data_IF_755721676555
#
_entry.id   IF_755721676555
#
_cell.length_a   1.000
_cell.length_b   1.000
_cell.length_c   1.000
_cell.angle_alpha   90.00
_cell.angle_beta   90.00
_cell.angle_gamma   90.00
#
_symmetry.space_group_name_H-M   'P 1'
#
loop_
_entity.id
_entity.type
_entity.pdbx_description
1 polymer ?
#
# COMPACT_ATOMS: atom_id res chain seq x y z
N UNK A 1 -5.11 -9.17 -15.05
CA UNK A 1 -4.28 -10.19 -14.40
C UNK A 1 -2.71 -10.20 -14.76
N UNK A 2 -2.36 -9.40 -15.65
CA UNK A 2 -1.31 -9.50 -16.40
C UNK A 2 -0.36 -8.08 -15.75
N UNK A 3 -1.08 -7.18 -15.70
CA UNK A 3 -1.01 -5.56 -15.50
C UNK A 3 -0.77 -5.51 -13.53
N UNK A 4 -1.75 -6.34 -13.02
CA UNK A 4 -1.51 -6.15 -11.97
C UNK A 4 -0.31 -7.03 -11.07
N UNK A 5 0.94 -8.24 -12.03
CA UNK A 5 1.60 -8.62 -11.82
C UNK A 5 2.90 -8.10 -11.94
N UNK A 6 2.80 -6.88 -12.86
CA UNK A 6 3.43 -5.82 -13.70
C UNK A 6 3.98 -5.08 -12.22
N UNK A 7 2.40 -3.93 -11.81
CA UNK A 7 2.17 -3.38 -10.96
C UNK A 7 2.79 -3.84 -9.68
N UNK A 8 2.95 -4.79 -9.08
CA UNK A 8 3.89 -5.26 -7.89
C UNK A 8 5.20 -5.39 -8.26
N UNK A 9 5.80 -5.91 -9.03
CA UNK A 9 6.98 -6.05 -9.42
C UNK A 9 7.66 -4.78 -9.29
N UNK A 10 6.89 -3.81 -9.46
CA UNK A 10 7.98 -2.69 -9.74
C UNK A 10 8.33 -1.77 -8.10
N UNK A 11 7.93 -2.40 -7.60
CA UNK A 11 8.10 -1.72 -6.45
C UNK A 11 9.46 -1.76 -5.05
N UNK A 12 10.36 -1.25 -6.06
CA UNK A 12 11.75 -1.20 -5.33
C UNK A 12 12.22 -0.26 -4.27
N UNK A 13 11.87 -0.61 -3.19
CA UNK A 13 11.97 -0.24 -2.13
C UNK A 13 13.30 0.02 -1.92
N UNK A 14 13.61 1.06 -1.17
CA UNK A 14 15.25 1.22 -0.51
C UNK A 14 14.95 -0.07 0.76
N UNK A 15 16.56 -0.68 0.59
CA UNK A 15 16.51 -2.07 1.41
C UNK A 15 16.43 -1.54 2.92
N UNK A 16 15.25 -2.89 3.26
CA UNK A 16 15.00 -2.74 5.06
C UNK A 16 13.70 -1.20 5.09
N UNK A 17 13.51 -0.71 4.58
CA UNK A 17 12.46 -0.07 4.76
C UNK A 17 10.97 -0.67 4.87
N UNK A 18 10.52 -1.32 3.69
CA UNK A 18 9.86 -1.93 3.61
C UNK A 18 9.72 -3.06 3.30
N UNK A 19 8.36 -4.42 3.94
CA UNK A 19 8.56 -6.02 3.26
C UNK A 19 8.06 -5.47 1.63
N UNK A 20 8.48 -6.44 0.55
CA UNK A 20 8.06 -6.66 -0.62
C UNK A 20 7.45 -7.69 -0.37
N UNK A 21 6.35 -8.41 0.32
CA UNK A 21 5.56 -9.21 0.18
C UNK A 21 4.15 -8.61 0.18
N UNK A 22 4.30 -7.35 1.57
CA UNK A 22 3.32 -6.79 1.77
C UNK A 22 3.37 -5.08 2.11
N UNK A 23 4.09 -5.18 1.93
CA UNK A 23 4.34 -3.30 1.84
C UNK A 23 4.54 -2.46 3.12
N UNK A 24 4.24 -3.72 4.24
CA UNK A 24 4.20 -3.08 5.77
C UNK A 24 5.65 -2.93 5.97
N UNK A 25 5.72 -1.98 6.52
CA UNK A 25 7.04 -1.93 7.34
C UNK A 25 7.54 -2.79 8.05
N UNK A 26 9.20 -2.96 7.54
CA UNK A 26 10.14 -4.07 8.61
C UNK A 26 10.46 -3.40 10.35
N UNK A 27 9.48 -2.30 10.75
CA UNK A 27 9.91 -1.73 12.00
C UNK A 27 10.55 -2.43 13.38
N UNK A 28 11.78 -2.79 13.23
CA UNK A 28 12.74 -2.57 14.18
C UNK A 28 13.55 -0.90 14.67
N UNK A 29 13.43 -0.47 13.63
CA UNK A 29 13.83 1.12 13.73
C UNK A 29 13.27 1.72 13.28
N UNK A 30 12.26 2.09 13.36
CA UNK A 30 10.91 3.26 13.13
C UNK A 30 10.20 3.60 14.20
N UNK A 31 9.32 2.66 14.37
CA UNK A 31 8.12 3.05 15.56
C UNK A 31 8.60 1.86 16.85
N UNK A 32 9.77 1.04 16.56
CA UNK A 32 9.98 -0.17 17.70
C UNK A 32 8.68 -1.44 17.01
N UNK A 33 8.36 -0.93 16.66
CA UNK A 33 6.69 -2.01 16.46
C UNK A 33 6.61 -2.80 14.86
N UNK A 34 7.61 -4.11 15.03
CA UNK A 34 7.35 -5.06 13.88
C UNK A 34 5.73 -5.64 13.65
N UNK A 35 5.70 -5.79 12.85
CA UNK A 35 4.00 -6.45 12.55
C UNK A 35 4.37 -7.89 12.78
N UNK A 36 3.48 -8.55 13.27
CA UNK A 36 3.90 -9.33 14.02
C UNK A 36 3.83 -10.61 12.36
N UNK A 37 3.27 -10.58 11.16
CA UNK A 37 3.51 -11.35 9.94
C UNK A 37 5.27 -11.05 9.47
N UNK A 38 5.64 -9.73 10.21
CA UNK A 38 7.03 -9.99 9.46
C UNK A 38 8.37 -10.73 10.64
N UNK A 39 7.54 -10.69 11.94
CA UNK A 39 8.91 -11.72 13.07
C UNK A 39 8.30 -12.86 12.87
N UNK A 40 6.97 -13.58 12.32
CA UNK A 40 6.71 -14.91 12.51
C UNK A 40 6.75 -15.58 11.04
N UNK A 41 6.61 -15.04 10.30
CA UNK A 41 5.71 -15.12 8.66
C UNK A 41 7.48 -14.97 7.48
N UNK A 42 8.32 -15.07 7.91
CA UNK A 42 9.82 -14.72 7.29
C UNK A 42 10.27 -15.44 6.00
N UNK A 43 10.01 -14.64 4.96
CA UNK A 43 10.30 -15.41 3.74
C UNK A 43 11.84 -16.45 4.05
N UNK A 44 11.70 -17.69 3.75
CA UNK A 44 12.36 -18.83 3.52
C UNK A 44 11.64 -19.82 5.00
N UNK A 45 11.09 -19.32 6.37
CA UNK A 45 10.07 -20.41 6.79
C UNK A 45 9.06 -21.22 5.93
N UNK A 46 9.12 -20.98 4.85
CA UNK A 46 7.60 -21.98 4.25
C UNK A 46 6.34 -21.38 4.51
N UNK A 47 5.87 -20.38 5.50
CA UNK A 47 4.90 -19.62 5.13
C UNK A 47 4.90 -18.38 4.74
N UNK A 48 4.03 -18.25 3.85
CA UNK A 48 3.17 -17.12 3.06
C UNK A 48 2.51 -15.93 4.23
N UNK A 49 3.07 -14.92 3.88
CA UNK A 49 2.30 -13.71 4.86
C UNK A 49 0.81 -13.46 4.23
N UNK A 50 0.01 -13.61 5.23
CA UNK A 50 -1.55 -13.14 4.27
C UNK A 50 -1.89 -12.08 4.05
N UNK A 51 -1.31 -11.17 4.20
CA UNK A 51 -1.06 -9.97 3.89
C UNK A 51 -0.50 -9.73 2.67
N UNK A 52 0.27 -10.58 1.79
CA UNK A 52 1.11 -10.37 0.93
C UNK A 52 0.30 -10.28 -0.22
N UNK A 53 0.63 -9.19 -1.05
CA UNK A 53 -0.32 -8.59 -2.07
C UNK A 53 -1.62 -7.58 -1.47
N UNK A 54 -2.19 -8.00 -0.64
CA UNK A 54 -3.33 -7.26 -0.41
C UNK A 54 -3.56 -6.17 -0.30
N UNK A 55 -2.33 -4.90 0.50
CA UNK A 55 -2.55 -3.60 -0.12
C UNK A 55 -2.58 -3.01 -1.38
N UNK A 56 -1.36 -3.81 -2.42
CA UNK A 56 -1.47 -3.70 -4.01
C UNK A 56 -2.74 -4.25 -4.31
N UNK A 57 -3.30 -5.30 -3.86
CA UNK A 57 -4.80 -5.51 -4.58
C UNK A 57 -5.59 -4.30 -4.65
N UNK A 58 -5.51 -3.70 -3.09
CA UNK A 58 -6.83 -2.73 -2.66
C UNK A 58 -6.56 -1.41 -3.26
N UNK A 59 -5.16 -1.07 -3.83
CA UNK A 59 -4.41 0.08 -4.35
C UNK A 59 -4.78 0.17 -6.17
N UNK A 60 -4.69 -1.22 -6.16
CA UNK A 60 -5.19 -1.43 -7.81
C UNK A 60 -6.38 -1.47 -7.89
N UNK A 61 -7.25 -2.22 -7.24
CA UNK A 61 -8.48 -2.10 -7.18
C UNK A 61 -9.16 -0.55 -7.39
N UNK A 62 -8.60 0.15 -6.38
CA UNK A 62 -9.10 1.09 -6.65
C UNK A 62 -8.81 1.99 -7.61
N UNK A 63 -7.57 2.25 -8.25
CA UNK A 63 -7.52 3.08 -9.25
C UNK A 63 -7.96 2.11 -10.50
N UNK A 64 -8.28 1.06 -10.40
CA UNK A 64 -8.97 0.48 -11.84
C UNK A 64 -10.65 0.76 -11.89
N UNK A 65 -11.16 1.10 -11.12
CA UNK A 65 -12.45 1.76 -10.74
C UNK A 65 -12.44 3.16 -10.84
N UNK A 66 -13.31 3.88 -11.93
CA UNK A 66 -12.86 5.14 -11.98
C UNK A 66 -13.64 6.23 -10.90
N UNK A 67 -14.88 5.70 -10.34
CA UNK A 67 -15.60 6.60 -9.37
C UNK A 67 -14.48 6.66 -8.12
N UNK A 68 -13.75 4.78 -7.59
CA UNK A 68 -12.63 5.38 -6.54
C UNK A 68 -11.41 5.57 -6.95
N UNK A 69 -11.35 6.09 -8.26
CA UNK A 69 -9.93 6.12 -8.97
C UNK A 69 -10.12 8.26 -9.08
N UNK A 70 -11.19 8.67 -9.30
CA UNK A 70 -11.33 10.27 -9.13
C UNK A 70 -11.27 10.44 -7.19
N UNK A 71 -11.59 9.55 -6.19
CA UNK A 71 -11.62 9.68 -4.99
C UNK A 71 -10.15 9.65 -4.78
N UNK A 72 -9.35 8.65 -4.95
CA UNK A 72 -8.18 8.43 -4.64
C UNK A 72 -7.03 9.64 -5.18
N UNK A 73 -7.73 10.17 -6.04
CA UNK A 73 -6.76 11.71 -6.67
C UNK A 73 -7.52 12.80 -6.15
N UNK A 74 -8.59 12.96 -5.72
CA UNK A 74 -8.93 14.21 -5.19
C UNK A 74 -8.23 14.35 -3.92
N UNK A 75 -8.42 13.10 -2.48
CA UNK A 75 -7.35 13.30 -1.52
C UNK A 75 -6.44 13.08 -1.24
N UNK A 76 -5.91 12.11 -2.32
CA UNK A 76 -4.22 11.71 -1.96
C UNK A 76 -3.73 12.20 -3.31
N UNK A 77 -4.21 12.69 -4.44
CA UNK A 77 -3.35 13.14 -5.93
C UNK A 77 -2.31 13.34 -5.56
N UNK A 78 -2.47 15.03 -4.73
CA UNK A 78 -1.64 15.87 -4.87
C UNK A 78 -1.27 16.16 -6.76
N UNK A 79 -2.25 16.45 -7.41
CA UNK A 79 -2.39 17.08 -9.05
C UNK A 79 -1.50 16.20 -9.87
N UNK A 80 -1.16 14.55 -9.06
CA UNK A 80 -0.92 13.58 -9.88
C UNK A 80 -1.85 13.24 -10.69
N UNK A 81 -2.17 13.07 -12.10
CA UNK A 81 -2.92 12.20 -12.68
C UNK A 81 -2.54 10.82 -13.05
N UNK A 82 -3.27 9.87 -12.31
CA UNK A 82 -3.15 8.73 -12.11
C UNK A 82 -4.32 7.99 -13.34
N UNK A 83 -3.72 8.42 -14.31
CA UNK A 83 -4.79 8.09 -15.16
C UNK A 83 -4.27 6.73 -16.19
N UNK A 84 -2.96 6.36 -16.07
CA UNK A 84 -2.24 5.15 -16.55
C UNK A 84 -1.78 4.02 -15.24
N UNK A 85 -1.53 3.10 -15.95
CA UNK A 85 -1.11 2.29 -14.96
C UNK A 85 0.64 2.47 -14.56
N UNK A 86 1.63 3.25 -15.63
CA UNK A 86 2.74 4.20 -14.99
C UNK A 86 2.90 5.05 -14.36
N UNK A 87 1.53 6.16 -14.41
CA UNK A 87 1.23 7.12 -13.37
C UNK A 87 0.97 6.59 -12.16
N UNK A 88 0.29 5.59 -11.87
CA UNK A 88 0.06 4.75 -10.76
C UNK A 88 1.52 4.84 -10.13
N UNK A 89 1.91 3.60 -10.82
CA UNK A 89 3.26 3.24 -10.14
C UNK A 89 4.28 4.08 -10.05
N UNK A 90 4.32 4.79 -10.28
CA UNK A 90 5.37 6.28 -10.22
C UNK A 90 4.92 7.01 -9.01
N UNK A 91 3.65 7.22 -8.91
CA UNK A 91 2.99 7.70 -7.59
C UNK A 91 3.32 6.92 -6.78
N UNK A 92 2.78 5.20 -6.29
CA UNK A 92 2.15 4.76 -5.46
C UNK A 92 3.75 4.09 -4.22
N UNK A 93 5.01 4.73 -5.28
CA UNK A 93 6.15 4.09 -4.65
C UNK A 93 6.73 5.41 -4.33
N UNK A 94 6.11 6.69 -4.58
CA UNK A 94 6.81 8.17 -3.69
C UNK A 94 6.56 7.94 -2.28
N UNK A 95 7.93 8.26 -1.23
CA UNK A 95 7.46 8.76 0.00
C UNK A 95 7.00 9.84 -0.13
N UNK A 96 6.03 10.21 1.16
CA UNK A 96 5.97 11.54 1.32
C UNK A 96 6.10 12.18 2.56
N UNK A 97 7.11 12.84 2.35
CA UNK A 97 7.89 14.21 3.19
C UNK A 97 7.11 14.74 4.32
N UNK A 98 5.47 15.01 4.05
CA UNK A 98 5.02 16.01 5.61
C UNK A 98 4.09 15.42 5.34
N UNK A 99 3.31 14.09 4.73
CA UNK A 99 2.08 13.53 5.30
C UNK A 99 2.02 12.34 6.00
N UNK A 100 3.16 11.59 5.93
CA UNK A 100 3.27 10.37 6.21
C UNK A 100 4.67 9.70 6.93
N UNK A 101 4.69 8.70 7.33
CA UNK A 101 5.88 7.67 7.34
C UNK A 101 6.25 6.69 6.57
N UNK A 102 5.09 6.70 5.50
CA UNK A 102 4.94 5.45 4.72
C UNK A 102 4.85 5.95 3.10
N UNK A 103 5.00 5.04 2.41
CA UNK A 103 5.11 5.74 1.05
C UNK A 103 3.76 5.50 -0.01
N UNK A 104 3.08 6.10 -0.69
CA UNK A 104 1.68 6.52 -0.84
C UNK A 104 1.08 5.42 -1.67
N UNK A 105 1.44 4.26 -1.79
CA UNK A 105 0.77 2.80 -1.48
C UNK A 105 0.13 2.33 -0.45
N UNK A 106 0.86 2.39 0.63
CA UNK A 106 0.60 2.27 1.87
C UNK A 106 -0.63 3.46 2.53
N UNK A 107 -0.23 4.28 2.21
CA UNK A 107 -0.70 5.59 2.52
C UNK A 107 -2.15 5.91 1.96
N UNK A 108 -2.56 5.28 1.01
CA UNK A 108 -3.40 4.99 -0.01
C UNK A 108 -4.35 3.44 0.74
N UNK A 109 -3.69 2.61 0.79
CA UNK A 109 -4.61 1.59 1.66
C UNK A 109 -5.23 1.78 3.22
N UNK A 110 -4.36 2.58 3.86
CA UNK A 110 -4.74 3.47 5.38
C UNK A 110 -6.07 4.18 5.16
N UNK A 111 -5.65 5.11 4.15
CA UNK A 111 -7.11 6.54 3.46
C UNK A 111 -8.33 5.51 3.29
N UNK A 112 -8.24 4.37 2.74
CA UNK A 112 -9.10 3.39 2.08
C UNK A 112 -10.00 2.95 3.24
N UNK A 113 -9.03 1.78 4.31
CA UNK A 113 -9.69 1.31 5.33
C UNK A 113 -10.27 2.68 5.93
N UNK A 114 -9.46 3.67 6.47
CA UNK A 114 -10.02 5.28 7.22
C UNK A 114 -11.62 5.20 7.09
N UNK A 115 -11.94 5.65 5.26
CA UNK A 115 -13.05 5.60 5.08
C UNK A 115 -13.93 4.69 5.28
N UNK A 116 -13.74 3.52 4.98
CA UNK A 116 -14.47 2.17 5.55
C UNK A 116 -14.95 2.36 6.70
N UNK A 117 -13.95 2.48 8.11
CA UNK A 117 -14.71 2.90 8.97
C UNK A 117 -14.99 4.11 9.39
N UNK A 118 -15.05 5.30 8.97
CA UNK A 118 -16.22 6.70 8.62
C UNK A 118 -17.40 6.21 8.17
N UNK A 119 -17.49 5.43 7.61
CA UNK A 119 -18.81 5.00 6.39
C UNK A 119 -19.42 3.62 7.65
N UNK A 120 -18.91 3.11 8.52
CA UNK A 120 -19.33 1.89 9.07
C UNK A 120 -18.75 2.05 10.89
N UNK A 121 -18.98 2.61 11.42
CA UNK A 121 -18.08 2.09 12.69
C UNK A 121 -17.94 1.41 12.98
N UNK A 122 -16.99 0.59 13.67
CA UNK A 122 -16.62 -0.80 14.06
C UNK A 122 -16.87 -1.78 12.99
N UNK A 123 -15.98 -1.12 12.04
CA UNK A 123 -16.28 -2.56 10.62
C UNK A 123 -14.73 -3.20 10.96
N UNK A 124 -14.25 -2.82 11.52
CA UNK A 124 -12.75 -3.64 12.26
C UNK A 124 -12.97 -3.83 13.41
N UNK A 125 -13.93 -3.51 13.88
CA UNK A 125 -13.86 -3.80 15.50
C UNK A 125 -14.65 -5.31 16.20
#
# INVERSE_FOLDING_TARGET
>A
MEEYLVFKRMFDFAPYTYCFQCCLPQSKNFNGEQPACHVGLAYKKGTACPFAGFIFKAVYSMWKEEKFRKLLVRDMGEGAKLSTLDELIAWAVQEHAERGRYNNCVEAFLWFCGNIERAKPQFFA
#
